data_IF_428952560460
#
_entry.id   IF_428952560460
#
_cell.length_a   1.000
_cell.length_b   1.000
_cell.length_c   1.000
_cell.angle_alpha   90.00
_cell.angle_beta   90.00
_cell.angle_gamma   90.00
#
_symmetry.space_group_name_H-M   'P 1'
#
loop_
_entity.id
_entity.type
_entity.pdbx_description
1 polymer ?
#
# COMPACT_ATOMS: atom_id res chain seq x y z
N UNK A 1 18.11 2.37 0.97
CA UNK A 1 16.94 1.68 0.29
C UNK A 1 15.72 1.21 1.35
N UNK A 2 14.61 1.11 1.00
CA UNK A 2 13.52 0.81 1.37
C UNK A 2 13.61 -0.91 1.35
N UNK A 3 13.16 -1.63 1.89
CA UNK A 3 13.20 -3.27 2.72
C UNK A 3 11.96 -3.69 1.73
N UNK A 4 10.89 -2.86 0.48
CA UNK A 4 10.06 -3.08 -0.08
C UNK A 4 10.52 -3.30 -1.34
N UNK A 5 11.39 -1.72 -1.77
CA UNK A 5 12.45 -1.82 -3.23
C UNK A 5 13.27 -2.95 -3.08
N UNK A 6 13.81 -3.37 -2.45
CA UNK A 6 14.97 -3.96 -2.12
C UNK A 6 14.24 -5.67 -2.37
N UNK A 7 13.20 -6.04 -2.14
CA UNK A 7 12.56 -7.52 -2.38
C UNK A 7 11.44 -7.22 -3.72
N UNK A 8 11.23 -5.96 -3.80
CA UNK A 8 10.70 -5.88 -5.82
C UNK A 8 12.03 -5.87 -6.50
N UNK A 9 13.21 -5.71 -6.37
CA UNK A 9 14.36 -5.45 -6.83
C UNK A 9 14.64 -6.97 -7.53
N UNK A 10 14.87 -7.70 -6.23
CA UNK A 10 14.76 -9.24 -6.31
C UNK A 10 14.21 -10.00 -7.23
N UNK A 11 12.81 -10.06 -6.34
CA UNK A 11 11.81 -10.77 -7.45
C UNK A 11 11.52 -10.51 -8.98
N UNK A 12 12.00 -8.84 -9.18
CA UNK A 12 11.81 -9.06 -10.81
C UNK A 12 13.11 -9.52 -10.88
N UNK A 13 14.22 -9.54 -10.67
CA UNK A 13 15.62 -9.95 -10.99
C UNK A 13 15.58 -11.92 -11.30
N UNK A 14 14.63 -12.35 -10.40
CA UNK A 14 15.00 -14.12 -10.08
C UNK A 14 13.96 -13.88 -10.20
N UNK A 15 12.92 -13.96 -11.13
CA UNK A 15 11.69 -14.35 -11.91
C UNK A 15 10.94 -14.47 -13.10
N UNK A 16 11.23 -14.84 -14.00
CA UNK A 16 10.10 -14.93 -15.06
C UNK A 16 8.94 -14.90 -14.96
N UNK A 17 7.94 -13.48 -15.23
CA UNK A 17 6.95 -13.13 -14.70
C UNK A 17 5.75 -13.82 -15.41
N UNK A 18 5.55 -15.19 -14.89
CA UNK A 18 4.51 -16.14 -15.73
C UNK A 18 2.98 -16.04 -15.09
N UNK A 19 3.43 -14.99 -13.89
CA UNK A 19 1.97 -14.24 -13.31
C UNK A 19 1.39 -13.05 -13.64
N UNK A 20 0.44 -12.53 -13.41
CA UNK A 20 -0.08 -11.53 -13.88
C UNK A 20 0.83 -10.16 -13.20
N UNK A 21 0.45 -9.34 -13.93
CA UNK A 21 -0.48 -8.73 -14.55
C UNK A 21 0.26 -8.71 -16.36
N UNK A 22 -0.42 -8.59 -17.17
CA UNK A 22 -0.28 -9.40 -18.31
C UNK A 22 1.27 -8.81 -19.63
N UNK A 23 1.51 -7.26 -19.07
CA UNK A 23 2.50 -7.01 -19.58
C UNK A 23 4.08 -7.51 -19.20
N UNK A 24 3.88 -8.47 -18.36
CA UNK A 24 5.15 -9.30 -18.17
C UNK A 24 6.23 -8.32 -17.89
N UNK A 25 6.31 -7.20 -16.93
CA UNK A 25 7.19 -6.38 -16.43
C UNK A 25 7.91 -6.03 -18.02
N UNK A 26 7.41 -5.80 -18.92
CA UNK A 26 7.92 -5.33 -20.52
C UNK A 26 7.54 -3.90 -20.45
N UNK A 27 8.57 -2.67 -19.74
CA UNK A 27 8.40 -1.41 -20.10
C UNK A 27 8.26 -0.95 -21.10
N UNK A 28 6.93 -0.02 -21.79
CA UNK A 28 6.76 0.42 -22.95
C UNK A 28 7.78 2.04 -22.48
N UNK A 29 8.62 1.90 -23.47
CA UNK A 29 9.34 3.33 -23.82
C UNK A 29 8.78 4.44 -23.95
N UNK A 30 8.03 4.86 -22.67
CA UNK A 30 7.45 5.81 -22.18
C UNK A 30 7.89 6.73 -20.95
N UNK A 31 8.10 7.88 -20.67
CA UNK A 31 8.45 8.46 -19.56
C UNK A 31 7.43 8.27 -18.55
N UNK A 32 7.99 7.51 -17.44
CA UNK A 32 7.18 7.67 -16.17
C UNK A 32 6.59 6.01 -16.30
N UNK A 33 6.49 5.17 -17.11
CA UNK A 33 6.43 3.85 -17.09
C UNK A 33 7.39 2.73 -16.17
N UNK A 34 8.56 3.25 -15.67
CA UNK A 34 9.46 2.65 -15.32
C UNK A 34 8.82 1.45 -13.78
N UNK A 35 8.11 1.80 -13.04
CA UNK A 35 6.85 1.02 -12.51
C UNK A 35 7.01 0.00 -12.89
N UNK A 36 6.22 -0.40 -13.74
CA UNK A 36 5.92 -1.63 -14.49
C UNK A 36 6.96 -2.74 -14.27
N UNK A 37 8.47 -2.40 -14.34
CA UNK A 37 9.44 -3.52 -13.83
C UNK A 37 9.25 -4.19 -12.00
N UNK A 38 8.47 -3.51 -11.99
CA UNK A 38 8.07 -3.93 -10.61
C UNK A 38 6.38 -4.31 -9.60
N UNK A 39 5.87 -4.22 -11.09
CA UNK A 39 4.41 -4.93 -10.74
C UNK A 39 4.14 -6.28 -11.16
N UNK A 40 4.16 -6.62 -9.30
CA UNK A 40 3.77 -8.25 -9.48
C UNK A 40 2.70 -8.10 -8.37
N UNK A 41 2.48 -9.68 -8.76
CA UNK A 41 1.05 -9.92 -7.86
C UNK A 41 1.35 -10.85 -6.21
N UNK A 42 0.54 -11.81 -5.85
CA UNK A 42 1.18 -12.28 -3.96
C UNK A 42 1.16 -13.00 -5.04
N UNK A 43 2.78 -13.31 -5.56
CA UNK A 43 3.55 -14.71 -5.71
C UNK A 43 4.61 -14.75 -4.15
N UNK A 44 4.91 -15.81 -4.42
CA UNK A 44 5.65 -16.32 -3.30
C UNK A 44 6.94 -15.27 -2.95
N UNK A 45 6.62 -14.25 -1.57
CA UNK A 45 7.90 -13.35 -1.49
C UNK A 45 7.30 -11.85 -1.36
N UNK A 46 6.17 -11.77 -2.55
CA UNK A 46 5.57 -10.17 -2.53
C UNK A 46 4.60 -10.16 -1.85
N UNK A 47 4.01 -11.44 -0.42
CA UNK A 47 3.19 -10.91 0.54
C UNK A 47 1.83 -10.45 -0.16
N UNK A 48 0.64 -10.03 0.74
CA UNK A 48 -0.39 -9.95 0.46
C UNK A 48 -0.73 -8.66 1.19
N UNK A 49 -1.19 -7.41 0.34
CA UNK A 49 -1.40 -6.57 1.35
C UNK A 49 -2.91 -6.46 2.38
N UNK A 50 -3.45 -6.93 2.18
CA UNK A 50 -4.71 -7.04 2.58
C UNK A 50 -4.74 -8.10 3.96
N UNK A 51 -3.69 -9.33 3.17
CA UNK A 51 -3.30 -10.13 4.91
C UNK A 51 -1.86 -10.36 4.85
N UNK A 52 -1.42 -9.18 5.20
CA UNK A 52 0.19 -9.03 5.33
C UNK A 52 0.74 -10.06 6.30
N UNK A 53 1.64 -10.42 6.09
CA UNK A 53 2.10 -11.57 6.94
C UNK A 53 3.72 -11.53 7.20
N UNK A 54 4.12 -10.80 5.94
CA UNK A 54 5.85 -10.59 5.36
C UNK A 54 6.14 -10.15 5.19
N UNK A 55 6.87 -9.03 3.90
CA UNK A 55 7.52 -8.18 3.97
C UNK A 55 6.64 -6.65 4.29
N UNK A 56 5.46 -6.83 3.71
CA UNK A 56 4.33 -5.73 4.11
C UNK A 56 4.08 -5.47 5.69
N UNK A 57 3.81 -6.21 6.45
CA UNK A 57 3.64 -6.74 7.78
C UNK A 57 5.29 -6.42 8.35
N UNK A 58 6.29 -6.18 7.42
CA UNK A 58 7.72 -5.86 8.50
C UNK A 58 7.45 -4.40 7.99
N UNK A 59 7.22 -4.06 6.69
CA UNK A 59 7.49 -2.17 6.66
C UNK A 59 6.41 -1.65 7.12
N UNK A 60 5.28 -2.20 7.38
CA UNK A 60 3.81 -1.48 8.03
C UNK A 60 4.41 -1.13 9.59
N UNK A 61 5.22 -2.32 10.36
CA UNK A 61 5.79 -1.79 11.86
C UNK A 61 6.78 -1.12 11.87
N UNK A 62 7.84 -1.02 10.84
CA UNK A 62 8.33 -0.08 11.02
C UNK A 62 7.99 1.70 10.34
N UNK A 63 7.01 1.50 9.55
CA UNK A 63 6.38 2.84 9.62
C UNK A 63 5.20 2.91 10.74
N UNK A 64 4.80 2.34 11.58
CA UNK A 64 4.54 2.37 13.25
C UNK A 64 5.61 2.75 13.81
N UNK A 65 6.65 2.38 14.03
CA UNK A 65 7.62 2.33 14.77
C UNK A 65 8.42 4.02 14.68
N UNK A 66 8.68 4.38 13.12
CA UNK A 66 8.79 5.74 12.86
C UNK A 66 7.88 6.58 13.23
N UNK A 67 6.68 6.65 13.18
CA UNK A 67 5.57 7.45 13.86
C UNK A 67 5.12 7.26 15.11
N UNK A 68 5.42 6.75 15.82
CA UNK A 68 5.57 6.06 17.10
C UNK A 68 3.97 5.67 17.59
N UNK A 69 3.19 5.21 16.22
CA UNK A 69 1.84 4.66 16.42
C UNK A 69 1.81 2.86 16.58
N UNK A 70 0.78 2.47 17.23
CA UNK A 70 0.31 1.18 17.08
C UNK A 70 0.96 0.56 16.31
N UNK A 71 0.15 0.64 15.40
CA UNK A 71 -0.17 -0.32 13.66
C UNK A 71 -0.07 1.27 12.74
N UNK A 72 0.55 0.82 12.01
CA UNK A 72 0.20 0.99 10.24
C UNK A 72 -0.12 0.07 8.97
N UNK A 73 -1.10 0.57 8.50
CA UNK A 73 -1.57 0.00 7.09
C UNK A 73 -1.19 0.90 6.14
N UNK A 74 -1.02 0.68 5.18
CA UNK A 74 -1.13 0.90 3.49
C UNK A 74 -1.66 0.54 2.71
N UNK A 75 -2.87 1.78 2.25
CA UNK A 75 -4.04 1.82 1.59
C UNK A 75 -3.49 2.54 0.06
N UNK A 76 -4.49 1.58 -0.72
CA UNK A 76 -4.68 1.34 -1.86
C UNK A 76 -5.77 2.51 -2.72
N UNK A 77 -6.75 2.92 -1.61
CA UNK A 77 -7.97 3.74 -1.82
C UNK A 77 -7.77 5.11 -1.90
N UNK A 78 -6.39 5.28 -1.41
CA UNK A 78 -5.65 6.93 -1.25
C UNK A 78 -6.64 7.34 0.38
N UNK A 79 -5.97 8.36 0.39
CA UNK A 79 -6.46 8.96 2.03
C UNK A 79 -7.53 9.19 2.28
N UNK A 80 -8.54 9.43 0.90
CA UNK A 80 -10.35 8.72 1.33
C UNK A 80 -10.68 7.96 2.07
N UNK A 81 -10.36 6.78 1.59
CA UNK A 81 -10.83 5.73 2.17
C UNK A 81 -9.76 5.59 3.66
N UNK A 82 -8.79 6.20 4.02
CA UNK A 82 -8.10 6.04 5.24
C UNK A 82 -8.96 7.24 5.99
N UNK A 83 -9.02 8.47 5.79
CA UNK A 83 -10.24 9.04 6.74
C UNK A 83 -11.73 8.34 7.05
N UNK A 84 -12.12 8.14 5.75
CA UNK A 84 -13.47 7.20 6.11
C UNK A 84 -13.88 6.19 7.30
N UNK A 85 -12.48 5.55 7.17
CA UNK A 85 -12.52 4.23 7.93
C UNK A 85 -11.76 4.89 9.35
N UNK A 86 -11.14 6.04 9.63
CA UNK A 86 -10.91 6.33 10.61
C UNK A 86 -11.75 7.18 11.36
N UNK A 87 -12.52 7.88 10.92
CA UNK A 87 -14.13 8.47 11.01
C UNK A 87 -15.18 7.56 11.58
N UNK A 88 -15.17 6.47 11.04
CA UNK A 88 -16.22 5.39 11.12
C UNK A 88 -15.78 4.27 12.33
N UNK A 89 -14.48 4.35 12.50
CA UNK A 89 -14.00 3.50 13.48
C UNK A 89 -13.98 4.55 14.57
N UNK A 90 -13.74 5.66 15.04
CA UNK A 90 -13.89 6.47 16.04
C UNK A 90 -15.67 6.77 16.35
N UNK A 91 -16.24 7.11 15.34
CA UNK A 91 -17.69 7.59 15.40
C UNK A 91 -18.57 6.25 14.91
N UNK A 92 -19.18 5.84 15.95
CA UNK A 92 -20.46 4.82 15.03
C UNK A 92 -21.41 5.30 14.87
N UNK A 93 -22.16 4.67 14.09
CA UNK A 93 -23.71 5.17 12.87
C UNK A 93 -24.36 5.82 14.70
N UNK A 94 -25.07 7.18 14.20
CA UNK A 94 -25.65 8.06 15.12
C UNK A 94 -24.86 8.76 16.60
N UNK A 95 -23.45 8.43 16.27
CA UNK A 95 -22.49 9.95 17.12
C UNK A 95 -22.61 11.49 16.41
N UNK A 96 -22.57 11.91 17.27
CA UNK A 96 -22.17 13.42 16.74
C UNK A 96 -21.04 13.87 16.55
N UNK A 97 -20.64 14.68 15.95
CA UNK A 97 -19.23 14.67 14.82
C UNK A 97 -18.90 16.23 15.00
N UNK A 98 -18.30 17.12 15.36
CA UNK A 98 -17.82 18.53 14.95
C UNK A 98 -16.47 18.41 14.27
N UNK A 99 -17.30 18.68 13.14
CA UNK A 99 -16.26 18.91 11.86
C UNK A 99 -15.83 20.77 11.26
N UNK A 100 -15.20 21.04 11.22
CA UNK A 100 -14.44 22.20 10.59
C UNK A 100 -15.23 22.78 9.34
N UNK A 101 -16.10 23.72 8.92
CA UNK A 101 -17.13 23.86 8.31
C UNK A 101 -16.20 24.12 6.25
N UNK A 102 -14.93 24.43 6.49
CA UNK A 102 -13.64 24.38 6.01
C UNK A 102 -12.99 23.35 5.29
N UNK A 103 -13.55 21.52 6.17
CA UNK A 103 -12.82 20.22 6.10
C UNK A 103 -12.65 20.12 4.45
N UNK A 104 -11.87 19.23 3.95
CA UNK A 104 -11.72 18.61 3.19
C UNK A 104 -13.28 17.58 2.88
N UNK A 105 -13.90 17.68 1.63
CA UNK A 105 -15.32 16.68 1.36
C UNK A 105 -15.14 14.85 1.79
N UNK A 106 -13.85 14.38 1.99
CA UNK A 106 -13.83 13.39 2.62
C UNK A 106 -14.13 13.09 3.86
N UNK A 107 -14.33 14.08 4.92
CA UNK A 107 -15.34 13.94 6.01
C UNK A 107 -16.68 14.35 6.08
#
# INVERSE_FOLDING_TARGET
MSILQNQCEQLAAARYPLHMPGHKRRVPPAPGLSCYAFDLTEIDGADDLHDAQGILAAAMARTAALYGSARCWYLVGGSTAGLLAGIRALAPFGSEVIAARNCHKAV
#
